data_IF_856540204295
#
_entry.id   IF_856540204295
#
_cell.length_a   1.000
_cell.length_b   1.000
_cell.length_c   1.000
_cell.angle_alpha   90.00
_cell.angle_beta   90.00
_cell.angle_gamma   90.00
#
_symmetry.space_group_name_H-M   'P 1'
#
loop_
_entity.id
_entity.type
_entity.pdbx_description
1 polymer ?
#
# COMPACT_ATOMS: atom_id res chain seq x y z
N UNK A 1 38.32 31.00 6.53
CA UNK A 1 39.35 29.73 7.25
C UNK A 1 39.00 28.55 6.42
N UNK A 2 39.94 28.03 5.41
CA UNK A 2 39.59 27.09 4.32
C UNK A 2 40.38 25.83 5.32
N UNK A 3 39.88 24.64 5.30
CA UNK A 3 40.36 23.41 5.72
C UNK A 3 41.02 22.48 4.62
N UNK A 4 42.52 22.64 4.69
CA UNK A 4 43.49 22.01 3.68
C UNK A 4 43.54 20.38 3.74
N UNK A 5 43.20 20.02 2.38
CA UNK A 5 43.35 18.50 2.06
C UNK A 5 45.03 17.84 2.50
N UNK A 6 44.76 17.26 3.42
CA UNK A 6 46.48 16.85 3.94
C UNK A 6 46.62 15.76 2.59
N UNK A 7 47.50 15.73 1.84
CA UNK A 7 47.81 14.89 0.68
C UNK A 7 48.69 13.27 1.27
N UNK A 8 48.17 12.18 1.40
CA UNK A 8 49.27 11.63 1.42
C UNK A 8 50.06 11.00 0.48
N UNK A 9 51.47 11.54 0.68
CA UNK A 9 52.07 11.03 -0.22
C UNK A 9 52.20 9.09 0.15
N UNK A 10 51.51 8.53 -0.80
CA UNK A 10 52.39 6.84 -0.94
C UNK A 10 52.75 6.58 -2.32
N UNK A 11 54.66 6.40 -2.09
CA UNK A 11 55.38 5.61 -3.02
C UNK A 11 54.91 4.11 -2.96
N UNK A 12 54.51 3.49 -4.32
CA UNK A 12 56.03 2.88 -4.66
C UNK A 12 55.75 2.36 -6.27
N UNK A 13 57.00 2.23 -6.55
CA UNK A 13 56.80 1.69 -8.44
C UNK A 13 57.29 0.39 -8.49
N UNK A 14 56.76 -0.54 -8.73
CA UNK A 14 57.43 -2.16 -9.11
C UNK A 14 56.59 -3.02 -9.35
N UNK A 15 55.24 -2.91 -9.24
CA UNK A 15 54.69 -4.27 -9.62
C UNK A 15 53.04 -4.52 -10.26
N UNK A 16 52.99 -3.44 -11.10
CA UNK A 16 51.76 -3.59 -11.65
C UNK A 16 51.79 -3.91 -13.40
N UNK A 17 53.00 -4.26 -13.52
CA UNK A 17 53.20 -4.43 -15.09
C UNK A 17 52.99 -5.85 -15.61
N UNK A 18 53.44 -7.28 -14.62
CA UNK A 18 52.94 -8.63 -14.56
C UNK A 18 51.74 -9.13 -14.47
N UNK A 19 50.60 -8.24 -14.07
CA UNK A 19 49.56 -9.01 -13.90
C UNK A 19 48.31 -8.56 -14.94
N UNK A 20 48.54 -7.73 -15.44
CA UNK A 20 48.25 -7.16 -16.67
C UNK A 20 48.39 -8.21 -17.73
N UNK A 21 49.84 -8.44 -18.08
CA UNK A 21 50.75 -9.46 -19.08
C UNK A 21 49.64 -10.90 -19.02
N UNK A 22 49.51 -11.19 -17.32
CA UNK A 22 48.73 -12.88 -17.06
C UNK A 22 47.68 -12.89 -17.86
N UNK A 23 46.64 -11.63 -17.48
CA UNK A 23 45.25 -11.82 -17.86
C UNK A 23 44.97 -11.70 -19.31
N UNK A 24 45.94 -10.70 -20.00
CA UNK A 24 45.88 -11.12 -21.31
C UNK A 24 46.27 -12.56 -22.36
N UNK A 25 47.07 -12.88 -21.81
CA UNK A 25 47.55 -14.18 -21.82
C UNK A 25 46.57 -15.44 -21.39
N UNK A 26 45.96 -15.36 -20.93
CA UNK A 26 44.31 -16.53 -20.71
C UNK A 26 43.46 -16.07 -20.99
N UNK A 27 43.21 -15.00 -21.70
CA UNK A 27 41.98 -14.45 -22.70
C UNK A 27 42.59 -14.98 -24.19
N UNK A 28 44.06 -14.60 -24.37
CA UNK A 28 44.19 -15.06 -25.98
C UNK A 28 44.43 -16.55 -26.10
N UNK A 29 44.09 -17.71 -24.56
CA UNK A 29 44.28 -19.06 -24.84
C UNK A 29 43.03 -19.70 -25.11
N UNK A 30 41.53 -19.27 -24.59
CA UNK A 30 40.49 -19.98 -24.84
C UNK A 30 39.75 -20.23 -26.04
N UNK A 31 40.02 -19.25 -27.50
CA UNK A 31 39.73 -19.60 -28.78
C UNK A 31 40.53 -20.45 -29.33
N UNK A 32 41.62 -20.67 -28.88
CA UNK A 32 42.41 -22.10 -29.81
C UNK A 32 42.57 -23.63 -28.83
N UNK A 33 42.05 -23.52 -27.92
CA UNK A 33 41.56 -25.01 -27.15
C UNK A 33 40.24 -25.30 -28.29
N UNK A 34 38.81 -24.25 -27.77
CA UNK A 34 37.55 -24.55 -28.93
C UNK A 34 38.21 -24.91 -30.52
N UNK A 35 38.71 -24.89 -31.05
CA UNK A 35 39.40 -24.98 -32.68
C UNK A 35 40.25 -26.10 -33.18
N UNK A 36 40.45 -26.90 -31.65
CA UNK A 36 41.20 -28.28 -31.83
C UNK A 36 40.83 -29.53 -31.52
N UNK A 37 39.59 -29.27 -30.67
CA UNK A 37 38.55 -30.52 -30.39
C UNK A 37 37.40 -30.77 -30.96
N UNK A 38 37.63 -29.91 -32.61
CA UNK A 38 36.46 -30.15 -33.73
C UNK A 38 36.51 -30.88 -34.37
N UNK A 39 37.53 -31.71 -34.51
CA UNK A 39 37.89 -32.69 -35.98
C UNK A 39 38.33 -34.12 -35.27
N UNK A 40 37.15 -34.89 -35.35
CA UNK A 40 37.20 -36.45 -35.85
C UNK A 40 35.38 -36.80 -35.57
N UNK A 41 35.16 -36.91 -36.52
CA UNK A 41 34.04 -38.24 -36.84
C UNK A 41 34.73 -39.61 -37.30
N UNK A 42 34.58 -40.44 -36.48
CA UNK A 42 33.07 -41.22 -37.05
C UNK A 42 33.46 -42.50 -36.34
N UNK A 43 32.68 -44.34 -36.90
CA UNK A 43 31.00 -44.02 -36.03
C UNK A 43 31.58 -45.29 -34.93
N UNK A 44 30.22 -45.89 -34.94
CA UNK A 44 29.63 -46.76 -34.29
C UNK A 44 30.18 -47.51 -32.97
N UNK A 45 28.99 -46.98 -31.97
CA UNK A 45 28.98 -47.79 -30.75
C UNK A 45 27.53 -47.78 -30.43
N UNK A 46 27.05 -49.11 -30.16
CA UNK A 46 25.86 -49.51 -29.39
C UNK A 46 24.57 -48.23 -28.84
N UNK A 47 23.40 -49.39 -29.47
CA UNK A 47 22.16 -48.42 -28.83
C UNK A 47 22.10 -48.96 -27.13
N UNK A 48 21.89 -47.49 -26.65
CA UNK A 48 21.44 -47.19 -25.41
C UNK A 48 19.85 -46.27 -25.74
N UNK A 49 18.84 -46.38 -25.84
CA UNK A 49 17.61 -45.63 -25.70
C UNK A 49 17.90 -44.37 -25.11
N UNK A 50 17.80 -43.16 -25.72
CA UNK A 50 17.69 -42.01 -24.94
C UNK A 50 16.50 -42.04 -24.03
N UNK A 51 16.62 -41.89 -22.71
CA UNK A 51 15.64 -42.57 -21.71
C UNK A 51 14.94 -40.82 -22.03
N UNK A 52 13.70 -41.60 -22.09
CA UNK A 52 13.09 -39.79 -22.33
C UNK A 52 12.83 -38.81 -21.72
N UNK A 53 13.15 -38.01 -21.66
CA UNK A 53 13.50 -36.63 -21.14
C UNK A 53 12.02 -36.45 -20.74
N UNK A 54 11.88 -36.37 -18.93
CA UNK A 54 10.91 -36.01 -18.30
C UNK A 54 10.36 -34.65 -18.55
N UNK A 55 9.34 -34.71 -19.65
CA UNK A 55 8.65 -33.47 -20.21
C UNK A 55 8.28 -32.66 -18.62
N UNK A 56 8.41 -31.72 -18.64
CA UNK A 56 8.55 -30.77 -17.44
C UNK A 56 7.51 -30.81 -16.64
N UNK A 57 6.94 -31.11 -15.46
CA UNK A 57 5.44 -30.84 -14.98
C UNK A 57 4.65 -29.76 -15.62
N UNK A 58 3.68 -29.90 -16.08
CA UNK A 58 3.19 -27.96 -16.44
C UNK A 58 3.26 -27.39 -15.05
N UNK A 59 3.38 -26.11 -15.99
CA UNK A 59 3.49 -25.13 -14.47
C UNK A 59 1.96 -25.25 -13.85
N UNK A 60 2.31 -25.54 -12.74
CA UNK A 60 1.05 -26.13 -11.57
C UNK A 60 0.30 -24.44 -11.73
N UNK A 61 -1.08 -24.50 -12.01
CA UNK A 61 -2.52 -23.64 -12.27
C UNK A 61 -1.33 -22.05 -12.28
N UNK A 62 -1.89 -21.18 -13.37
CA UNK A 62 -2.70 -20.16 -12.54
C UNK A 62 -3.45 -20.21 -11.66
N UNK A 63 -3.12 -20.01 -10.45
CA UNK A 63 -3.73 -20.17 -9.49
C UNK A 63 -4.40 -19.08 -9.38
N UNK A 64 -5.87 -19.02 -9.66
CA UNK A 64 -6.91 -17.83 -9.97
C UNK A 64 -6.44 -17.28 -8.43
N UNK A 65 -5.93 -16.49 -8.21
CA UNK A 65 -5.86 -15.99 -6.74
C UNK A 65 -7.64 -15.12 -6.50
N UNK A 66 -8.14 -15.35 -5.76
CA UNK A 66 -9.46 -14.98 -5.16
C UNK A 66 -9.29 -13.75 -4.34
N UNK A 67 -9.23 -12.48 -4.81
CA UNK A 67 -9.34 -11.85 -4.34
C UNK A 67 -10.45 -10.42 -4.14
N UNK A 68 -11.01 -10.74 -3.35
CA UNK A 68 -12.22 -10.00 -3.08
C UNK A 68 -12.28 -8.61 -2.84
N UNK A 69 -12.43 -7.62 -4.19
CA UNK A 69 -12.14 -6.35 -3.72
C UNK A 69 -12.41 -5.59 -2.04
N UNK A 70 -11.43 -4.93 -1.91
CA UNK A 70 -11.54 -4.41 -0.37
C UNK A 70 -12.14 -3.14 -0.46
N UNK A 71 -13.00 -2.63 -1.60
CA UNK A 71 -14.05 -1.53 -1.30
C UNK A 71 -15.49 -1.86 -1.04
N UNK A 72 -15.77 -0.98 -0.74
CA UNK A 72 -17.88 -1.08 -0.95
C UNK A 72 -18.44 0.02 -2.31
N UNK A 73 -19.04 -0.21 -2.61
CA UNK A 73 -19.96 0.43 -4.07
C UNK A 73 -21.40 0.81 -3.31
N UNK A 74 -20.99 1.64 -2.96
CA UNK A 74 -22.45 2.57 -2.09
C UNK A 74 -23.90 2.83 -3.42
N UNK A 75 -25.04 2.06 -2.66
CA UNK A 75 -25.81 2.12 -4.65
C UNK A 75 -26.25 3.85 -4.14
N UNK A 76 -25.98 4.70 -5.49
CA UNK A 76 -26.51 5.81 -6.10
C UNK A 76 -28.62 5.97 -5.57
N UNK A 77 -28.97 7.00 -5.60
CA UNK A 77 -29.99 7.39 -6.13
C UNK A 77 -30.21 8.63 -6.74
N UNK A 78 -30.61 9.00 -7.61
CA UNK A 78 -30.42 9.89 -9.12
C UNK A 78 -31.41 11.06 -8.47
N UNK A 79 -31.02 12.23 -8.26
CA UNK A 79 -31.71 13.92 -7.88
C UNK A 79 -31.68 14.53 -8.67
N UNK A 80 -32.21 15.01 -9.95
CA UNK A 80 -31.67 16.25 -11.03
C UNK A 80 -30.84 16.32 -11.22
N UNK A 81 -29.88 15.85 -11.70
CA UNK A 81 -28.43 16.11 -12.28
C UNK A 81 -27.42 15.22 -11.36
N UNK A 82 -28.13 15.48 -9.91
CA UNK A 82 -26.95 14.85 -9.06
C UNK A 82 -27.31 13.80 -8.55
N UNK A 83 -26.51 12.95 -7.61
CA UNK A 83 -26.68 11.76 -7.54
C UNK A 83 -26.17 12.01 -5.58
N UNK A 84 -26.60 11.16 -5.19
CA UNK A 84 -27.06 11.09 -3.28
C UNK A 84 -26.52 9.37 -3.40
N UNK A 85 -25.54 9.42 -1.82
CA UNK A 85 -25.16 8.27 -1.25
C UNK A 85 -25.28 8.19 0.36
N UNK A 86 -25.63 7.38 0.74
CA UNK A 86 -25.09 7.36 2.20
C UNK A 86 -24.23 6.49 2.14
N UNK A 87 -23.40 6.77 3.52
CA UNK A 87 -22.07 6.02 3.77
C UNK A 87 -21.94 6.28 4.97
N UNK A 88 -20.86 5.51 5.86
CA UNK A 88 -20.61 4.96 7.43
C UNK A 88 -19.45 5.17 7.66
N UNK A 89 -19.06 6.04 7.89
CA UNK A 89 -17.08 6.78 8.28
C UNK A 89 -16.74 5.34 9.71
N UNK A 90 -15.59 5.14 9.19
CA UNK A 90 -14.88 3.72 10.57
C UNK A 90 -15.29 4.37 12.21
N UNK A 91 -15.72 5.32 12.49
CA UNK A 91 -16.30 5.36 13.83
C UNK A 91 -17.78 5.53 13.88
N UNK A 92 -18.50 5.20 12.94
CA UNK A 92 -19.81 4.45 13.07
C UNK A 92 -20.85 5.73 12.65
N UNK A 93 -20.82 7.23 12.04
CA UNK A 93 -21.14 7.97 12.21
C UNK A 93 -21.49 7.89 10.52
N UNK A 94 -23.51 8.39 10.48
CA UNK A 94 -23.44 8.34 9.09
C UNK A 94 -23.43 9.70 8.77
N UNK A 95 -23.30 10.37 6.78
CA UNK A 95 -23.75 10.75 6.44
C UNK A 95 -24.64 10.69 5.05
N UNK A 96 -25.60 11.64 4.22
CA UNK A 96 -25.35 11.70 3.06
C UNK A 96 -24.37 12.50 2.31
N UNK A 97 -24.23 11.95 1.11
CA UNK A 97 -23.01 12.54 0.43
C UNK A 97 -23.71 12.90 -1.33
N UNK A 98 -23.83 13.87 -0.95
CA UNK A 98 -25.18 14.63 -2.78
C UNK A 98 -23.84 15.26 -3.92
N UNK A 99 -23.42 14.48 -4.92
CA UNK A 99 -22.58 15.03 -5.84
C UNK A 99 -22.96 14.97 -7.21
N UNK A 100 -22.41 16.04 -7.86
CA UNK A 100 -22.72 15.71 -9.86
C UNK A 100 -22.13 14.10 -10.03
N UNK A 101 -23.44 13.83 -11.30
CA UNK A 101 -23.54 12.38 -11.35
C UNK A 101 -22.26 12.19 -12.09
N UNK A 102 -21.66 13.08 -12.26
CA UNK A 102 -20.16 12.95 -13.40
C UNK A 102 -19.14 12.52 -12.88
N UNK A 103 -19.16 12.80 -11.44
CA UNK A 103 -18.29 12.41 -11.06
C UNK A 103 -18.32 10.64 -10.25
N UNK A 104 -19.48 10.18 -10.86
CA UNK A 104 -19.51 8.55 -10.70
C UNK A 104 -19.29 7.79 -9.23
N UNK A 105 -19.47 8.41 -8.01
CA UNK A 105 -18.33 8.33 -6.81
C UNK A 105 -18.85 7.01 -6.07
N UNK A 106 -19.83 6.25 -6.47
CA UNK A 106 -20.50 4.95 -6.43
C UNK A 106 -19.90 4.04 -6.95
N UNK A 107 -19.29 4.31 -8.57
CA UNK A 107 -18.42 3.82 -9.38
C UNK A 107 -17.05 3.40 -8.56
N UNK A 108 -16.31 4.57 -8.08
CA UNK A 108 -14.80 4.87 -8.03
C UNK A 108 -14.36 3.72 -6.53
N UNK A 109 -15.65 3.33 -5.73
CA UNK A 109 -15.29 2.43 -4.66
C UNK A 109 -14.86 2.89 -3.56
N UNK A 110 -15.57 2.92 -2.78
CA UNK A 110 -14.97 3.57 -0.92
C UNK A 110 -14.28 2.49 -0.53
N UNK A 111 -13.41 3.55 0.58
CA UNK A 111 -12.53 2.04 1.47
C UNK A 111 -12.77 3.34 2.81
N UNK A 112 -12.60 2.50 3.89
CA UNK A 112 -12.27 3.35 5.36
C UNK A 112 -10.55 3.90 5.13
N UNK A 113 -10.36 4.75 6.41
CA UNK A 113 -9.19 4.77 6.92
C UNK A 113 -9.31 5.19 8.15
N UNK A 114 -8.46 4.45 9.33
CA UNK A 114 -8.87 4.72 10.71
C UNK A 114 -7.18 5.00 11.30
N UNK A 115 -6.70 6.17 12.20
CA UNK A 115 -5.76 6.25 13.05
C UNK A 115 -5.85 5.58 14.43
N UNK A 116 -4.99 5.28 14.80
CA UNK A 116 -4.72 4.90 16.46
C UNK A 116 -3.92 5.03 16.98
N UNK A 117 -3.66 5.50 18.19
CA UNK A 117 -2.97 5.25 19.41
C UNK A 117 -2.48 4.04 20.01
N UNK A 118 -1.87 3.22 19.93
CA UNK A 118 -1.31 1.78 20.55
C UNK A 118 -0.24 2.44 21.99
N UNK A 119 -0.65 2.41 23.22
CA UNK A 119 0.24 2.32 24.01
C UNK A 119 1.03 3.92 23.93
N UNK A 120 0.52 4.98 23.44
CA UNK A 120 1.26 6.50 23.06
C UNK A 120 1.79 5.93 21.26
N UNK A 121 1.63 5.25 20.89
CA UNK A 121 2.26 4.80 19.62
C UNK A 121 1.54 4.46 18.29
N UNK A 122 1.48 6.20 17.17
CA UNK A 122 0.33 6.24 16.76
C UNK A 122 0.52 5.20 15.29
N UNK A 123 -0.60 4.66 14.58
CA UNK A 123 -0.65 3.76 13.49
C UNK A 123 -1.90 4.13 13.26
N UNK A 124 -1.90 3.49 11.61
CA UNK A 124 -2.89 3.75 10.64
C UNK A 124 -3.14 2.43 10.38
N UNK A 125 -4.45 2.49 10.19
CA UNK A 125 -5.50 1.26 9.41
C UNK A 125 -5.65 1.66 8.52
N UNK A 126 -5.40 1.34 6.77
CA UNK A 126 -5.78 1.37 5.83
C UNK A 126 -6.17 0.20 4.72
N UNK A 127 -7.54 0.32 4.24
CA UNK A 127 -8.08 -1.05 3.23
C UNK A 127 -6.88 -1.24 1.85
N UNK A 128 -5.50 -1.76 1.64
CA UNK A 128 -5.05 -2.29 0.64
C UNK A 128 -6.12 -1.68 -0.48
N UNK A 129 -5.41 -1.38 -1.60
CA UNK A 129 -6.09 -1.48 -2.95
C UNK A 129 -6.37 -2.62 -3.44
N UNK A 130 -5.57 -3.39 -3.45
CA UNK A 130 -5.37 -4.87 -3.78
C UNK A 130 -5.93 -6.08 -2.86
N UNK A 131 -6.52 -5.21 -1.73
CA UNK A 131 -7.30 -6.44 -0.93
C UNK A 131 -5.63 -7.23 0.02
N UNK A 132 -6.18 -8.38 0.00
CA UNK A 132 -4.84 -9.15 1.01
C UNK A 132 -3.73 -9.27 -0.32
N UNK A 133 -4.07 -9.37 -0.80
CA UNK A 133 -2.76 -9.64 -2.28
C UNK A 133 -1.91 -8.55 -2.47
N UNK A 134 -2.48 -6.93 -2.12
CA UNK A 134 -1.51 -6.36 -1.86
C UNK A 134 -0.29 -6.56 -0.74
N UNK A 135 -0.77 -7.41 0.10
CA UNK A 135 -0.10 -7.95 1.43
C UNK A 135 0.66 -8.83 1.61
N UNK A 136 0.15 -10.15 0.84
CA UNK A 136 0.54 -11.28 0.64
C UNK A 136 1.37 -11.66 -0.16
N UNK A 137 1.71 -11.07 -1.12
CA UNK A 137 3.46 -10.40 -2.08
C UNK A 137 4.44 -11.20 -1.23
N UNK A 138 4.28 -10.65 -0.21
CA UNK A 138 5.90 -10.03 0.68
C UNK A 138 6.24 -11.57 0.90
N UNK A 139 5.99 -12.95 0.31
CA UNK A 139 6.09 -14.75 1.20
C UNK A 139 4.84 -14.80 2.06
N UNK A 140 4.98 -15.63 2.91
CA UNK A 140 4.06 -16.40 4.00
C UNK A 140 4.01 -15.58 5.58
N UNK A 141 3.07 -15.71 5.93
CA UNK A 141 2.83 -14.62 7.10
C UNK A 141 4.02 -15.54 8.22
N UNK A 142 4.47 -14.61 9.01
CA UNK A 142 5.19 -14.72 9.79
C UNK A 142 4.37 -15.38 11.39
N UNK A 143 3.73 -14.67 11.67
CA UNK A 143 2.96 -15.30 12.69
C UNK A 143 1.24 -15.04 13.04
N UNK A 144 0.22 -15.88 13.74
CA UNK A 144 -0.69 -15.21 14.24
C UNK A 144 -1.04 -14.62 15.09
N UNK A 145 -1.02 -13.75 15.40
CA UNK A 145 -1.91 -13.03 16.82
C UNK A 145 -3.48 -13.35 17.17
N UNK A 146 -4.07 -13.29 16.29
CA UNK A 146 -5.41 -13.63 16.53
C UNK A 146 -5.84 -14.85 15.42
N UNK A 147 -7.54 -14.84 15.72
CA UNK A 147 -7.65 -16.20 14.34
C UNK A 147 -8.15 -15.41 13.07
N UNK A 148 -8.29 -14.04 13.53
CA UNK A 148 -8.48 -12.69 12.18
C UNK A 148 -7.12 -11.79 11.76
N UNK A 149 -5.91 -11.84 12.59
CA UNK A 149 -4.68 -11.27 12.80
C UNK A 149 -3.79 -11.48 12.41
N UNK A 150 -3.12 -11.18 11.18
CA UNK A 150 -1.76 -12.07 10.46
C UNK A 150 -0.69 -10.99 10.73
N UNK A 151 0.70 -11.39 11.20
CA UNK A 151 1.91 -10.39 11.13
C UNK A 151 2.49 -10.80 9.31
N UNK A 152 2.66 -9.94 8.75
CA UNK A 152 3.34 -10.42 7.18
C UNK A 152 4.62 -9.90 7.01
N UNK A 153 5.68 -10.33 6.36
CA UNK A 153 6.63 -9.64 5.87
C UNK A 153 6.78 -8.44 5.04
N UNK A 154 7.42 -7.58 5.68
CA UNK A 154 7.89 -6.75 5.00
C UNK A 154 8.23 -6.61 3.48
N UNK A 155 7.28 -5.86 2.18
CA UNK A 155 7.24 -6.29 1.28
C UNK A 155 8.47 -5.88 0.45
N UNK A 156 9.02 -6.30 -0.34
CA UNK A 156 10.36 -6.53 -1.27
C UNK A 156 10.05 -4.53 -2.06
N UNK A 157 10.54 -3.39 -2.11
CA UNK A 157 10.33 -2.22 -2.49
C UNK A 157 9.54 -1.65 -2.11
N UNK A 158 9.12 -1.67 -0.84
CA UNK A 158 8.54 -0.77 0.08
C UNK A 158 9.12 0.40 1.53
N UNK A 159 10.00 0.30 0.82
CA UNK A 159 10.83 1.26 1.50
C UNK A 159 10.76 1.22 2.77
N UNK A 160 10.67 2.29 3.64
CA UNK A 160 10.48 2.53 4.99
C UNK A 160 8.99 1.76 5.97
N UNK A 161 8.63 1.16 4.84
CA UNK A 161 6.60 0.65 5.32
C UNK A 161 7.42 -0.89 6.11
N UNK A 162 7.51 -0.79 7.38
CA UNK A 162 7.50 -2.08 8.28
C UNK A 162 6.64 -3.53 7.92
N UNK A 163 7.01 -4.55 8.85
CA UNK A 163 5.96 -5.04 9.09
C UNK A 163 4.53 -4.80 8.87
N UNK A 164 4.19 -5.85 8.61
CA UNK A 164 2.30 -5.56 8.79
C UNK A 164 0.88 -6.64 8.74
N UNK A 165 0.35 -6.05 10.12
CA UNK A 165 -0.46 -6.63 11.08
C UNK A 165 -1.50 -6.42 9.94
N UNK A 166 -2.36 -8.02 9.33
CA UNK A 166 -2.99 -7.73 8.45
C UNK A 166 -4.45 -8.47 9.09
N UNK A 167 -5.52 -7.19 9.55
CA UNK A 167 -6.58 -7.40 10.17
C UNK A 167 -7.30 -8.25 9.11
N UNK A 168 -8.49 -9.11 9.18
CA UNK A 168 -9.76 -9.76 8.71
C UNK A 168 -11.03 -9.73 9.85
N UNK A 169 -11.76 -8.80 8.81
CA UNK A 169 -13.69 -8.22 9.44
C UNK A 169 -14.42 -8.20 8.63
N UNK A 170 -14.70 -9.68 8.22
CA UNK A 170 -15.68 -9.95 7.18
C UNK A 170 -14.99 -9.85 5.91
N UNK A 171 -15.55 -8.91 4.99
CA UNK A 171 -14.99 -8.84 3.73
C UNK A 171 -13.89 -8.10 3.89
N UNK A 172 -13.50 -7.33 4.95
CA UNK A 172 -12.36 -6.18 5.07
C UNK A 172 -11.02 -6.83 5.35
N UNK A 173 -10.35 -6.24 4.80
CA UNK A 173 -8.64 -6.67 5.02
C UNK A 173 -8.19 -5.15 5.33
N UNK A 174 -7.99 -5.16 6.45
CA UNK A 174 -7.82 -3.55 7.36
C UNK A 174 -5.61 -4.19 6.88
N UNK A 175 -4.71 -3.24 6.22
CA UNK A 175 -3.21 -3.48 6.76
C UNK A 175 -3.00 -2.01 8.20
N UNK A 176 -2.36 -2.50 8.93
CA UNK A 176 -1.21 -1.77 9.84
C UNK A 176 0.21 -2.03 9.23
N UNK A 177 0.68 -0.81 8.87
CA UNK A 177 2.04 -0.89 8.74
C UNK A 177 2.96 0.01 9.86
N UNK A 178 3.75 -1.32 10.36
CA UNK A 178 4.57 -1.45 12.07
C UNK A 178 5.37 -0.43 11.56
N UNK A 179 5.74 1.08 11.47
CA UNK A 179 6.65 1.68 10.50
C UNK A 179 7.78 2.25 11.66
N UNK A 180 8.85 2.34 11.40
CA UNK A 180 10.13 3.36 12.75
C UNK A 180 10.14 2.01 13.63
N UNK A 181 10.57 2.73 14.98
CA UNK A 181 10.71 1.25 16.19
C UNK A 181 9.83 -0.05 15.98
N UNK A 182 8.59 0.17 15.00
CA UNK A 182 7.62 -0.91 15.34
C UNK A 182 6.75 -0.86 16.63
N UNK A 183 5.78 -1.21 16.49
CA UNK A 183 5.46 -1.90 17.98
C UNK A 183 5.68 -3.34 18.27
N UNK A 184 5.73 -3.62 19.68
CA UNK A 184 6.38 -4.66 20.60
C UNK A 184 5.68 -5.96 20.60
N UNK A 185 5.58 -7.02 20.49
CA UNK A 185 5.08 -8.19 20.60
C UNK A 185 3.94 -8.44 21.54
N UNK A 186 3.67 -7.41 22.63
CA UNK A 186 2.34 -7.68 23.81
C UNK A 186 2.12 -6.34 22.86
N UNK A 187 2.31 -5.17 22.56
CA UNK A 187 1.28 -4.54 21.76
C UNK A 187 0.83 -4.84 20.40
N UNK A 188 1.74 -5.80 19.90
CA UNK A 188 0.71 -6.33 18.53
C UNK A 188 -0.38 -7.44 19.17
N UNK A 189 0.13 -8.21 20.31
CA UNK A 189 -1.12 -8.64 21.10
C UNK A 189 -2.18 -8.09 21.86
N UNK A 190 -2.03 -6.80 22.61
CA UNK A 190 -3.02 -6.06 22.66
C UNK A 190 -3.85 -5.60 21.54
N UNK A 191 -3.49 -5.03 20.44
CA UNK A 191 -4.00 -4.64 19.22
C UNK A 191 -5.08 -5.54 19.17
N UNK A 192 -3.99 -6.70 18.65
CA UNK A 192 -5.36 -8.15 18.02
C UNK A 192 -6.29 -8.47 18.65
N UNK A 193 -6.23 -8.36 20.38
CA UNK A 193 -7.45 -8.77 20.94
C UNK A 193 -8.37 -7.45 21.16
N UNK A 194 -8.35 -6.28 21.11
CA UNK A 194 -8.46 -5.23 21.52
C UNK A 194 -9.24 -4.25 20.18
N UNK A 195 -8.85 -4.25 18.85
CA UNK A 195 -9.28 -3.93 17.97
C UNK A 195 -10.46 -4.93 17.18
N UNK A 196 -11.85 -4.03 17.10
CA UNK A 196 -12.94 -4.96 16.76
C UNK A 196 -13.40 -3.89 15.52
N UNK A 197 -13.95 -4.77 14.80
CA UNK A 197 -14.71 -4.27 13.29
C UNK A 197 -16.10 -5.18 13.23
N UNK A 198 -16.73 -4.46 12.78
CA UNK A 198 -18.34 -4.57 12.66
C UNK A 198 -19.00 -4.31 11.13
N UNK A 199 -18.98 -5.01 10.41
CA UNK A 199 -19.66 -4.63 8.84
C UNK A 199 -20.77 -4.16 8.94
N UNK A 200 -21.93 -3.47 8.89
CA UNK A 200 -22.98 -3.03 8.85
C UNK A 200 -23.65 -3.52 7.70
N UNK A 201 -24.99 -3.89 7.66
CA UNK A 201 -26.33 -4.64 6.72
C UNK A 201 -25.74 -4.40 5.07
N UNK A 202 -25.23 -2.56 5.11
CA UNK A 202 -24.55 -1.93 4.03
C UNK A 202 -23.42 -2.25 3.10
N UNK A 203 -22.42 -3.68 4.23
CA UNK A 203 -21.13 -3.17 4.11
C UNK A 203 -19.81 -2.25 4.77
N UNK A 204 -20.57 -1.45 5.56
CA UNK A 204 -19.22 -0.85 5.42
C UNK A 204 -18.96 -1.09 6.89
N UNK A 205 -17.08 -0.60 6.93
CA UNK A 205 -16.55 -1.06 8.17
C UNK A 205 -16.56 -0.05 9.15
N UNK A 206 -16.99 -0.57 10.48
CA UNK A 206 -16.95 -0.02 11.67
C UNK A 206 -16.09 -0.42 12.86
N UNK A 207 -15.31 0.33 13.15
CA UNK A 207 -14.30 -0.29 14.06
C UNK A 207 -14.49 0.58 15.23
N UNK A 208 -14.05 -0.49 16.46
CA UNK A 208 -13.76 0.23 17.79
C UNK A 208 -12.93 -0.55 18.46
N UNK A 209 -12.22 0.13 19.35
CA UNK A 209 -11.15 -0.15 20.08
C UNK A 209 -11.35 -0.19 21.94
N UNK A 210 -10.66 -1.13 22.85
CA UNK A 210 -11.09 -1.09 24.26
C UNK A 210 -9.06 -1.06 24.49
N UNK A 211 -8.97 -0.64 25.92
CA UNK A 211 -8.27 -0.62 26.34
C UNK A 211 -7.14 0.34 26.36
N UNK A 212 -6.03 0.01 25.93
CA UNK A 212 -4.97 0.78 25.82
C UNK A 212 -4.93 1.25 24.25
N UNK A 213 -5.89 1.09 23.53
CA UNK A 213 -6.31 0.97 21.77
C UNK A 213 -7.44 2.65 21.92
N UNK A 214 -7.07 3.50 21.36
CA UNK A 214 -7.81 4.99 21.52
C UNK A 214 -7.37 4.75 19.76
N UNK A 215 -8.79 4.58 18.87
CA UNK A 215 -8.90 5.16 17.65
C UNK A 215 -8.68 7.35 17.74
N UNK A 216 -8.28 7.39 16.69
CA UNK A 216 -8.38 8.91 16.60
C UNK A 216 -9.41 9.17 16.38
N UNK A 217 -9.72 10.60 16.83
CA UNK A 217 -11.28 11.15 16.43
C UNK A 217 -11.06 12.03 15.23
N UNK A 218 -12.66 12.56 14.92
CA UNK A 218 -12.71 13.79 13.79
C UNK A 218 -11.71 14.79 14.56
N UNK A 219 -11.06 15.49 13.10
CA UNK A 219 -10.37 16.91 13.57
C UNK A 219 -8.59 16.51 14.19
N UNK A 220 -8.25 15.37 14.50
CA UNK A 220 -7.42 14.72 15.39
C UNK A 220 -6.67 14.86 13.95
N UNK A 221 -5.10 15.51 14.65
CA UNK A 221 -3.54 14.69 13.33
C UNK A 221 -2.69 14.84 14.28
N UNK A 222 -1.69 14.11 13.38
CA UNK A 222 -0.17 14.10 13.67
C UNK A 222 -0.04 14.72 12.16
N UNK A 223 1.54 15.69 13.04
CA UNK A 223 2.49 15.73 12.00
C UNK A 223 1.78 17.10 10.88
N UNK A 224 0.73 17.49 11.88
CA UNK A 224 0.12 18.54 10.68
C UNK A 224 -1.27 17.59 9.78
N UNK A 225 -1.56 16.51 9.08
CA UNK A 225 -1.77 15.88 8.47
C UNK A 225 -3.24 15.24 9.57
N UNK A 226 -4.17 15.34 8.57
CA UNK A 226 -5.74 14.79 9.81
C UNK A 226 -5.67 13.23 9.90
N UNK A 227 -5.53 12.79 10.81
CA UNK A 227 -5.35 11.31 11.34
C UNK A 227 -6.91 10.55 11.66
N UNK A 228 -7.80 11.33 11.47
CA UNK A 228 -9.33 11.24 12.38
C UNK A 228 -9.51 9.81 11.34
N UNK A 229 -10.97 9.57 11.59
CA UNK A 229 -11.60 8.50 10.55
C UNK A 229 -12.20 9.38 9.32
N UNK A 230 -11.79 8.26 8.01
CA UNK A 230 -12.05 9.12 6.49
C UNK A 230 -12.75 8.07 5.69
N UNK A 231 -13.09 8.53 4.80
CA UNK A 231 -13.66 7.48 3.80
C UNK A 231 -13.05 8.33 2.50
N UNK A 232 -12.60 7.32 1.71
CA UNK A 232 -11.31 7.31 0.11
C UNK A 232 -12.45 6.91 -0.64
N UNK A 233 -12.46 7.55 -1.76
CA UNK A 233 -12.88 7.01 -3.21
C UNK A 233 -12.45 6.87 -4.19
N UNK A 234 -12.04 6.16 -4.91
CA UNK A 234 -11.32 5.68 -6.01
C UNK A 234 -9.58 5.59 -5.49
N UNK A 235 -8.71 5.76 -6.04
CA UNK A 235 -7.16 5.83 -5.65
C UNK A 235 -6.68 4.81 -6.78
N UNK A 236 -5.65 4.14 -6.30
CA UNK A 236 -4.49 3.41 -7.29
C UNK A 236 -3.50 4.82 -8.15
N UNK A 237 -3.67 4.76 -9.47
CA UNK A 237 -3.20 5.64 -9.92
C UNK A 237 -4.24 6.95 -10.57
N UNK A 238 -5.45 6.44 -10.34
CA UNK A 238 -6.35 7.24 -10.84
C UNK A 238 -6.90 8.73 -9.85
N UNK A 239 -8.53 9.16 -10.29
CA UNK A 239 -8.93 9.84 -9.41
C UNK A 239 -9.06 9.63 -7.99
N UNK A 240 -8.96 10.68 -7.23
CA UNK A 240 -9.55 10.42 -5.53
C UNK A 240 -9.88 11.32 -4.94
N UNK A 241 -10.76 11.28 -3.86
CA UNK A 241 -11.63 11.82 -3.08
C UNK A 241 -11.63 11.65 -1.79
N UNK A 242 -11.02 12.06 -0.88
CA UNK A 242 -11.32 11.64 0.74
C UNK A 242 -12.17 12.95 1.40
N UNK A 243 -13.11 12.16 2.16
CA UNK A 243 -13.79 12.98 3.13
C UNK A 243 -13.69 12.61 4.36
N UNK A 244 -13.04 13.86 4.94
CA UNK A 244 -12.83 14.10 6.25
C UNK A 244 -13.27 14.72 7.79
N UNK A 245 -14.07 14.18 8.42
CA UNK A 245 -14.67 14.83 9.61
C UNK A 245 -13.63 15.52 10.24
N UNK A 246 -14.26 16.86 9.80
CA UNK A 246 -12.59 18.11 10.16
C UNK A 246 -13.38 18.97 11.20
N UNK A 247 -13.69 19.04 12.74
CA UNK A 247 -14.65 20.05 13.24
C UNK A 247 -13.85 21.24 12.63
N UNK A 248 -14.72 22.26 12.93
CA UNK A 248 -13.94 23.79 12.87
C UNK A 248 -12.80 23.41 11.73
N UNK A 249 -13.30 22.86 10.25
CA UNK A 249 -12.55 22.68 8.66
C UNK A 249 -11.68 24.39 8.38
N UNK A 250 -12.70 25.32 8.71
CA UNK A 250 -12.55 26.75 8.38
C UNK A 250 -10.97 26.99 8.27
N UNK A 251 -10.36 27.20 9.79
CA UNK A 251 -9.50 27.13 10.27
C UNK A 251 -8.00 25.77 9.94
N UNK A 252 -8.59 24.69 9.53
CA UNK A 252 -7.57 23.44 9.32
C UNK A 252 -7.83 23.15 7.41
N UNK A 253 -7.04 22.83 6.51
CA UNK A 253 -7.01 22.78 5.48
C UNK A 253 -5.89 22.04 5.40
N UNK A 254 -5.06 21.37 5.78
CA UNK A 254 -3.92 20.51 5.65
C UNK A 254 -5.00 19.05 4.63
N UNK A 255 -3.86 18.86 4.00
CA UNK A 255 -4.05 17.73 3.37
C UNK A 255 -3.80 16.29 3.51
N UNK A 256 -4.79 15.50 3.87
CA UNK A 256 -4.75 14.14 3.93
C UNK A 256 -3.45 13.24 3.36
N UNK A 257 -2.61 12.84 3.97
CA UNK A 257 -1.03 11.66 3.84
C UNK A 257 -1.41 11.35 2.26
N UNK A 258 -2.94 10.43 2.15
CA UNK A 258 -3.07 9.89 0.80
C UNK A 258 -3.32 10.58 -0.38
N UNK A 259 -3.58 12.19 -0.32
CA UNK A 259 -4.05 13.36 -1.46
C UNK A 259 -2.77 14.00 -1.84
N UNK A 260 -1.63 14.52 -0.71
CA UNK A 260 -0.46 15.06 -0.64
C UNK A 260 0.59 14.25 -1.24
N UNK A 261 0.51 12.86 -0.90
CA UNK A 261 1.96 12.11 -1.27
C UNK A 261 2.07 11.31 -2.21
N UNK A 262 1.07 11.94 -3.46
CA UNK A 262 1.14 11.57 -4.74
C UNK A 262 1.58 12.14 -6.05
N UNK A 263 2.04 13.72 -5.49
CA UNK A 263 2.93 14.32 -6.09
C UNK A 263 2.29 15.00 -7.26
N UNK A 264 0.53 14.93 -7.28
CA UNK A 264 -0.12 15.09 -8.30
C UNK A 264 -1.34 16.44 -7.72
N UNK A 265 -1.56 17.37 -8.70
CA UNK A 265 -2.09 18.35 -8.32
C UNK A 265 -3.39 18.25 -7.16
N UNK A 266 -3.98 18.82 -6.73
CA UNK A 266 -4.96 18.65 -5.51
C UNK A 266 -5.60 20.21 -4.76
N UNK A 267 -7.05 19.72 -4.76
CA UNK A 267 -7.44 20.82 -4.37
C UNK A 267 -8.23 20.24 -2.82
N UNK A 268 -8.71 21.36 -1.79
CA UNK A 268 -9.11 20.99 -0.85
C UNK A 268 -10.65 22.02 -0.47
N UNK A 269 -11.85 21.66 0.41
CA UNK A 269 -12.41 22.89 0.64
C UNK A 269 -13.37 21.86 2.08
N UNK A 270 -13.96 22.94 2.62
CA UNK A 270 -14.77 22.89 3.83
C UNK A 270 -15.64 23.42 3.39
N UNK A 271 -16.95 22.10 3.73
CA UNK A 271 -18.35 22.19 4.38
C UNK A 271 -18.71 21.27 5.41
N UNK A 272 -18.85 22.90 6.50
CA UNK A 272 -19.25 22.59 7.36
C UNK A 272 -18.21 21.72 8.28
N UNK A 273 -18.35 21.15 8.84
CA UNK A 273 -17.28 20.37 9.78
C UNK A 273 -16.22 19.27 8.74
N UNK A 274 -17.02 19.06 7.29
CA UNK A 274 -15.94 18.11 6.58
C UNK A 274 -15.33 18.69 5.57
N UNK A 275 -13.74 17.81 5.71
CA UNK A 275 -12.66 18.62 4.95
C UNK A 275 -13.26 17.64 3.94
N UNK A 276 -13.25 18.00 2.27
CA UNK A 276 -13.24 17.24 0.76
C UNK A 276 -12.26 17.77 0.27
N UNK A 277 -10.88 17.14 0.41
CA UNK A 277 -10.00 16.40 -0.67
C UNK A 277 -9.44 15.85 -1.87
N UNK A 278 -9.26 16.33 -2.75
CA UNK A 278 -9.39 15.76 -4.33
C UNK A 278 -8.23 15.79 -5.00
N UNK A 279 -7.79 14.36 -5.29
CA UNK A 279 -6.94 14.85 -6.81
C UNK A 279 -7.22 13.86 -8.18
N UNK A 280 -6.78 14.46 -8.94
CA UNK A 280 -6.95 14.03 -10.66
C UNK A 280 -6.78 14.46 -11.56
N UNK A 281 -8.12 15.24 -12.61
CA UNK A 281 -8.02 15.95 -13.61
C UNK A 281 -8.38 17.47 -13.02
N UNK A 282 -8.37 18.17 -13.82
CA UNK A 282 -8.68 19.71 -13.21
C UNK A 282 -9.98 19.57 -13.14
N UNK A 283 -10.67 19.01 -14.23
CA UNK A 283 -12.43 19.14 -14.30
C UNK A 283 -13.01 18.48 -13.01
N UNK A 284 -12.49 16.86 -12.49
CA UNK A 284 -12.76 16.37 -11.54
C UNK A 284 -12.65 16.87 -9.83
N UNK A 285 -11.17 17.75 -9.85
CA UNK A 285 -11.03 18.29 -8.91
C UNK A 285 -11.81 19.30 -8.52
N UNK A 286 -12.20 20.50 -9.81
CA UNK A 286 -13.07 21.35 -9.89
C UNK A 286 -14.50 21.09 -9.59
N UNK A 287 -15.48 20.07 -9.94
CA UNK A 287 -16.67 19.55 -9.86
C UNK A 287 -16.53 19.04 -8.61
N UNK A 288 -16.15 18.16 -7.97
CA UNK A 288 -15.57 17.93 -6.64
C UNK A 288 -15.59 19.04 -5.63
N UNK A 289 -15.32 19.79 -5.65
CA UNK A 289 -14.93 21.17 -4.50
C UNK A 289 -16.59 21.74 -5.16
N UNK A 290 -16.51 21.94 -6.15
CA UNK A 290 -17.82 22.93 -5.69
C UNK A 290 -19.31 22.04 -5.90
N UNK A 291 -19.90 20.93 -6.17
CA UNK A 291 -20.73 20.56 -6.11
C UNK A 291 -20.97 19.11 -4.95
N UNK A 292 -19.91 18.97 -4.55
CA UNK A 292 -19.68 17.90 -3.48
C UNK A 292 -20.61 18.55 -2.19
N UNK A 293 -21.57 17.77 -1.70
CA UNK A 293 -22.52 18.19 -0.30
C UNK A 293 -22.36 17.11 0.46
N UNK A 294 -22.23 17.25 1.89
CA UNK A 294 -21.96 16.20 3.00
C UNK A 294 -22.70 16.69 3.47
N UNK A 295 -24.13 15.89 4.53
CA UNK A 295 -24.64 16.15 5.65
C UNK A 295 -24.77 15.13 6.74
N UNK A 296 -24.30 14.85 7.78
CA UNK A 296 -24.04 13.89 9.35
C UNK A 296 -25.60 13.84 9.58
N UNK A 297 -25.42 12.54 9.60
CA UNK A 297 -26.91 11.91 10.38
C UNK A 297 -26.83 12.13 12.05
#
# INVERSE_FOLDING_TARGET
MAEQFDVIEAGERGRRRWTVLLVVLALLLIPVIGLLVSRDADPEAEAESPAATATPEPIRSLTRLDNAPNIVNPPAVRKQGDEVIQVVFPHGVRAEVRYPAELNLDALGLRPFQGAWVEGRFRQFVAPYGGQLEVTRGGQPIRNYAPNVTLWPRQAGSGFYGQVLLFEFGPWRLAMYDRGEGLTFDQRMSLARNLRGRVTKEGYLVLSARRDIRLTRPGERVQGHPVGPQLWFGGGAGQMLALVPTPDCAGHRALPEVIEGRGRPSDTVCRGDMLIAVTGSTEFREKAIEGIRVTVK
#
